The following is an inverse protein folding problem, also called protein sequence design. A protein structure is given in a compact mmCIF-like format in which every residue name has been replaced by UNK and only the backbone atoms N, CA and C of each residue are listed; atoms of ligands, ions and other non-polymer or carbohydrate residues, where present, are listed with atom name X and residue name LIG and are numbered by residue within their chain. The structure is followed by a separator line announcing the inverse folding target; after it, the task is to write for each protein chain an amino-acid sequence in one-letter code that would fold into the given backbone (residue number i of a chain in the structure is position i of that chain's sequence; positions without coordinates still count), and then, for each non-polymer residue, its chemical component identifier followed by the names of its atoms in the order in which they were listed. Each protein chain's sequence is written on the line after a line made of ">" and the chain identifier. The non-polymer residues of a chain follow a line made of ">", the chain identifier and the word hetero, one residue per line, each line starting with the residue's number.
data_IF_154086527158
#
_entry.id   IF_154086527158
#
_cell.length_a   1.000
_cell.length_b   1.000
_cell.length_c   1.000
_cell.angle_alpha   90.00
_cell.angle_beta   90.00
_cell.angle_gamma   90.00
#
_symmetry.space_group_name_H-M   'P 1'
#
loop_
_entity.id
_entity.type
_entity.pdbx_description
1 polymer ?
#
# COMPACT_ATOMS: atom_id res chain seq x y z
N UNK A 1 -4.22 2.33 3.40
CA UNK A 1 -5.47 2.88 3.12
C UNK A 1 -6.37 3.49 4.26
N UNK A 2 -6.66 2.78 5.23
CA UNK A 2 -6.99 2.76 6.48
C UNK A 2 -6.97 3.70 7.45
N UNK A 3 -5.38 3.35 7.69
CA UNK A 3 -4.61 4.05 8.25
C UNK A 3 -4.25 5.78 7.58
N UNK A 4 -4.64 6.55 8.03
CA UNK A 4 -5.19 7.77 7.74
C UNK A 4 -5.93 8.31 9.20
N UNK A 5 -5.36 9.75 9.35
CA UNK A 5 -5.89 10.32 10.53
C UNK A 5 -6.39 11.59 10.62
N UNK A 6 -5.28 12.28 10.10
CA UNK A 6 -5.20 13.64 9.79
C UNK A 6 -4.57 14.04 8.40
N UNK A 7 -4.24 15.06 7.96
CA UNK A 7 -4.14 15.26 6.81
C UNK A 7 -2.72 15.13 6.90
N UNK A 8 -1.66 15.44 8.33
CA UNK A 8 -0.04 14.89 8.48
C UNK A 8 0.47 13.79 8.82
N UNK A 9 -0.99 12.98 9.26
CA UNK A 9 -0.81 11.39 9.61
C UNK A 9 -1.23 10.35 8.86
N UNK A 10 -0.34 9.58 7.89
CA UNK A 10 -1.08 8.70 6.87
C UNK A 10 0.07 7.90 6.41
N UNK A 11 -0.56 6.42 5.84
CA UNK A 11 0.66 5.33 5.35
C UNK A 11 0.58 5.83 3.52
N UNK A 12 -0.16 5.96 3.45
CA UNK A 12 -0.39 6.23 1.55
C UNK A 12 -0.74 7.27 1.46
N UNK A 13 0.90 7.88 0.15
CA UNK A 13 0.95 9.39 0.14
C UNK A 13 0.31 9.47 -1.43
N UNK A 14 0.38 10.61 -2.03
CA UNK A 14 0.36 10.87 -3.20
C UNK A 14 1.19 12.56 -3.27
N UNK A 15 2.22 11.57 -2.82
CA UNK A 15 3.49 13.32 -3.33
C UNK A 15 3.30 14.22 -2.34
N UNK A 16 2.35 14.75 -1.27
CA UNK A 16 2.20 15.26 -0.14
C UNK A 16 1.75 15.19 1.00
N UNK A 17 1.22 16.30 1.48
CA UNK A 17 1.04 16.50 3.37
C UNK A 17 -0.54 16.31 3.28
N UNK A 18 -1.07 15.21 2.64
CA UNK A 18 -2.22 14.35 2.76
C UNK A 18 -2.45 13.12 2.43
N UNK A 19 -3.70 12.36 3.12
CA UNK A 19 -3.79 10.90 2.60
C UNK A 19 -4.47 11.03 1.25
N UNK A 20 -3.62 9.44 0.89
CA UNK A 20 -4.38 9.34 -0.64
C UNK A 20 -6.31 8.43 0.07
N UNK A 21 -7.09 9.27 -0.96
CA UNK A 21 -8.50 9.26 -0.80
C UNK A 21 -8.71 8.07 -1.76
N UNK A 22 -9.87 8.25 -2.26
CA UNK A 22 -10.29 6.90 -3.22
C UNK A 22 -10.22 7.23 -4.75
N UNK A 23 -10.16 8.38 -4.79
CA UNK A 23 -10.11 9.35 -6.78
C UNK A 23 -8.66 9.21 -6.62
N UNK A 24 -7.73 8.88 -5.86
CA UNK A 24 -6.53 8.11 -6.12
C UNK A 24 -6.04 7.18 -5.91
N UNK A 25 -6.80 6.22 -5.22
CA UNK A 25 -6.67 4.81 -5.01
C UNK A 25 -7.86 3.86 -6.40
N UNK A 26 -8.25 4.46 -7.45
CA UNK A 26 -9.27 3.87 -7.71
C UNK A 26 -8.75 2.33 -8.46
N UNK A 27 -8.03 2.00 -8.05
CA UNK A 27 -7.77 0.62 -8.56
C UNK A 27 -7.99 -0.41 -7.11
N UNK A 28 -7.98 0.10 -6.60
CA UNK A 28 -8.56 -0.30 -4.69
C UNK A 28 -9.85 -0.35 -4.65
N UNK A 29 -10.41 0.76 -4.88
CA UNK A 29 -11.81 0.88 -4.40
C UNK A 29 -12.89 1.19 -5.03
N UNK A 30 -14.18 1.56 -5.02
CA UNK A 30 -15.11 1.76 -6.10
C UNK A 30 -15.67 3.33 -5.47
N UNK A 31 -15.29 3.63 -4.27
CA UNK A 31 -15.69 4.80 -3.78
C UNK A 31 -15.41 4.74 -2.22
N UNK A 32 -15.87 5.66 -1.43
CA UNK A 32 -15.02 6.25 -0.05
C UNK A 32 -14.66 4.86 0.52
N UNK A 33 -13.27 5.19 0.88
CA UNK A 33 -12.29 4.01 1.48
C UNK A 33 -12.99 3.14 2.58
N UNK A 34 -13.16 1.78 2.24
CA UNK A 34 -13.93 1.34 3.52
C UNK A 34 -14.08 -0.16 2.87
N UNK A 35 -14.24 -1.09 3.59
CA UNK A 35 -14.54 -2.77 3.36
C UNK A 35 -15.41 -2.94 2.50
N UNK A 36 -16.63 -2.07 2.12
CA UNK A 36 -17.58 -2.47 1.12
C UNK A 36 -17.38 -1.92 -0.43
N UNK A 37 -16.23 -0.88 0.03
CA UNK A 37 -15.90 -0.64 -1.27
C UNK A 37 -14.58 -1.10 -2.15
N UNK A 38 -13.95 -1.67 -1.53
CA UNK A 38 -13.20 -2.99 -2.35
C UNK A 38 -13.71 -3.85 -3.33
N UNK A 39 -13.20 -3.90 -4.44
CA UNK A 39 -13.56 -4.52 -5.68
C UNK A 39 -13.71 -5.94 -5.57
N UNK A 40 -14.92 -6.86 -5.62
CA UNK A 40 -15.84 -8.26 -5.15
C UNK A 40 -15.42 -8.86 -6.30
N UNK A 41 -14.90 -10.28 -6.54
CA UNK A 41 -14.37 -11.37 -7.71
C UNK A 41 -16.39 -11.32 -8.73
N UNK A 42 -16.98 -10.85 -8.51
CA UNK A 42 -18.19 -10.56 -9.14
C UNK A 42 -18.39 -8.72 -9.88
N UNK A 43 -17.67 -8.41 -9.38
CA UNK A 43 -18.22 -6.85 -10.04
C UNK A 43 -17.28 -6.65 -11.08
N UNK A 44 -17.72 -5.96 -12.05
CA UNK A 44 -17.94 -5.72 -13.52
C UNK A 44 -15.87 -5.56 -13.94
N UNK A 45 -15.59 -4.53 -12.97
CA UNK A 45 -14.11 -4.16 -12.97
C UNK A 45 -13.03 -5.61 -13.55
N UNK A 46 -13.66 -6.49 -12.16
CA UNK A 46 -12.52 -7.71 -12.26
C UNK A 46 -12.92 -9.07 -13.44
N UNK A 47 -14.55 -8.98 -13.64
CA UNK A 47 -14.47 -9.41 -14.92
C UNK A 47 -13.86 -8.75 -16.26
N UNK A 48 -14.08 -7.77 -16.45
CA UNK A 48 -13.55 -7.12 -17.42
C UNK A 48 -12.04 -7.37 -17.23
N UNK A 49 -11.07 -7.37 -16.24
CA UNK A 49 -9.77 -7.32 -16.02
C UNK A 49 -9.37 -9.12 -17.01
N UNK A 50 -10.26 -10.02 -16.65
CA UNK A 50 -9.94 -10.97 -17.08
C UNK A 50 -10.44 -11.48 -18.58
N UNK A 51 -10.68 -10.33 -19.44
CA UNK A 51 -10.75 -10.69 -21.02
C UNK A 51 -9.72 -9.86 -21.67
N UNK A 52 -8.75 -8.85 -20.80
CA UNK A 52 -7.41 -8.25 -21.11
C UNK A 52 -6.13 -9.64 -21.73
N UNK A 53 -5.80 -8.94 -23.14
CA UNK A 53 -4.79 -10.19 -23.17
C UNK A 53 -3.39 -10.32 -22.27
N UNK A 54 -3.32 -9.42 -21.22
CA UNK A 54 -2.07 -9.60 -19.97
C UNK A 54 -2.29 -11.18 -19.79
N UNK A 55 -0.82 -11.67 -19.87
CA UNK A 55 -0.59 -12.63 -19.30
C UNK A 55 -0.21 -12.61 -17.28
N UNK A 56 -0.06 -13.57 -16.70
CA UNK A 56 0.15 -13.87 -15.23
C UNK A 56 1.73 -13.11 -15.31
N UNK A 57 2.78 -13.52 -15.87
CA UNK A 57 3.79 -13.06 -16.04
C UNK A 57 4.06 -11.54 -16.15
N UNK A 58 3.38 -11.02 -17.06
CA UNK A 58 3.48 -9.41 -17.23
C UNK A 58 2.76 -8.54 -16.03
N UNK A 59 1.81 -8.97 -15.49
CA UNK A 59 0.96 -8.42 -14.67
C UNK A 59 1.84 -8.26 -13.00
N UNK A 60 2.93 -9.42 -13.05
CA UNK A 60 3.82 -9.74 -11.76
C UNK A 60 4.67 -8.83 -11.96
N UNK A 61 5.06 -8.86 -13.31
CA UNK A 61 6.57 -7.83 -13.34
C UNK A 61 6.24 -6.53 -13.44
N UNK A 62 5.16 -6.14 -13.39
CA UNK A 62 4.72 -4.76 -13.31
C UNK A 62 5.03 -4.09 -11.56
N UNK A 63 4.45 -5.16 -10.91
CA UNK A 63 4.76 -4.49 -9.47
C UNK A 63 6.36 -4.45 -8.75
N UNK A 64 7.24 -4.90 -10.05
CA UNK A 64 8.66 -5.12 -9.93
C UNK A 64 9.31 -4.23 -9.12
N UNK A 65 10.56 -4.02 -8.26
CA UNK A 65 11.04 -2.93 -7.98
C UNK A 65 11.57 -2.81 -9.04
N UNK A 66 11.92 -3.01 -10.14
CA UNK A 66 12.32 -2.30 -11.89
C UNK A 66 11.29 -1.89 -12.28
N UNK A 67 10.42 -2.25 -12.79
CA UNK A 67 9.36 -1.33 -12.78
C UNK A 67 8.55 -0.28 -12.01
N UNK A 68 8.63 -0.28 -10.54
CA UNK A 68 8.24 0.62 -10.18
C UNK A 68 9.00 1.69 -9.77
N UNK A 69 10.61 1.74 -9.26
CA UNK A 69 11.09 2.71 -8.99
C UNK A 69 11.14 2.89 -7.20
N UNK A 70 12.05 3.34 -7.34
CA UNK A 70 12.22 3.97 -5.73
C UNK A 70 11.15 5.23 -5.57
N UNK A 71 11.52 6.05 -6.16
CA UNK A 71 10.53 6.93 -6.03
C UNK A 71 9.10 6.73 -6.25
N UNK A 72 8.29 5.85 -6.89
CA UNK A 72 6.95 5.77 -6.91
C UNK A 72 6.81 4.89 -5.89
N UNK A 73 7.44 3.78 -4.70
CA UNK A 73 7.51 3.12 -4.12
C UNK A 73 7.62 4.24 -2.62
N UNK A 74 8.21 4.93 -2.38
CA UNK A 74 8.34 5.86 -1.61
C UNK A 74 8.18 7.24 -1.51
N UNK A 75 6.80 7.43 -1.24
CA UNK A 75 5.74 8.88 -1.44
C UNK A 75 6.29 9.43 -0.01
N UNK A 76 5.33 10.84 0.64
CA UNK A 76 5.57 11.22 1.57
C UNK A 76 6.75 12.42 1.81
N UNK A 77 6.18 13.15 2.77
CA UNK A 77 7.18 14.18 3.13
C UNK A 77 8.30 14.32 4.49
N UNK A 78 8.25 12.63 4.79
CA UNK A 78 9.76 11.76 5.37
C UNK A 78 8.78 11.92 7.20
N UNK A 79 7.87 12.87 7.40
CA UNK A 79 7.08 12.55 8.77
C UNK A 79 5.63 12.56 8.96
N UNK A 80 5.22 11.72 7.96
CA UNK A 80 3.63 11.61 7.99
C UNK A 80 3.47 10.34 8.82
N UNK A 81 4.18 9.96 9.79
CA UNK A 81 3.73 9.64 10.94
C UNK A 81 2.97 7.95 11.24
N UNK A 82 3.60 7.22 9.57
CA UNK A 82 2.86 6.03 9.48
C UNK A 82 3.97 5.06 9.89
N UNK A 83 3.32 4.51 11.33
CA UNK A 83 4.26 3.53 12.46
C UNK A 83 4.05 1.87 11.53
N UNK A 84 3.30 1.68 10.74
CA UNK A 84 2.74 0.36 9.67
C UNK A 84 4.15 0.30 9.02
N UNK A 85 5.45 1.13 8.78
CA UNK A 85 6.26 1.15 8.20
C UNK A 85 7.41 0.98 8.85
N UNK A 86 7.56 1.20 10.24
CA UNK A 86 9.07 1.22 10.79
C UNK A 86 8.88 -0.07 11.69
N UNK A 87 9.85 -0.80 11.37
CA UNK A 87 9.94 -1.71 12.78
C UNK A 87 11.02 -1.48 13.97
N UNK A 88 11.48 -0.37 14.04
CA UNK A 88 12.24 0.27 15.09
C UNK A 88 11.19 0.57 16.32
N UNK A 89 11.78 0.77 17.32
CA UNK A 89 10.92 1.65 18.41
C UNK A 89 10.34 2.30 18.58
N UNK A 90 8.92 2.35 18.96
CA UNK A 90 7.47 2.86 18.96
C UNK A 90 6.94 3.32 17.53
N UNK A 91 7.87 1.89 16.51
CA UNK A 91 7.04 1.56 15.15
C UNK A 91 6.24 0.96 15.58
N UNK A 92 5.49 -0.38 14.88
CA UNK A 92 4.80 -1.41 15.28
C UNK A 92 4.27 -1.92 16.53
N UNK A 93 5.58 -1.80 17.43
CA UNK A 93 5.30 -2.62 18.81
C UNK A 93 5.83 -0.72 19.53
N UNK A 94 5.24 -0.65 20.23
CA UNK A 94 5.32 0.74 21.04
C UNK A 94 6.44 -0.09 22.72
N UNK A 95 7.62 1.11 22.43
CA UNK A 95 8.51 0.98 23.48
C UNK A 95 9.30 -0.69 22.96
N UNK A 96 8.94 -1.40 21.76
CA UNK A 96 10.60 -2.13 21.30
C UNK A 96 10.51 -2.41 19.82
N UNK A 97 11.19 -2.45 19.35
CA UNK A 97 11.27 -2.99 18.12
C UNK A 97 11.17 -5.01 17.74
N UNK A 98 11.14 -4.81 16.43
CA UNK A 98 10.94 -6.18 15.75
C UNK A 98 12.14 -6.78 15.60
N UNK A 99 12.44 -7.72 17.02
CA UNK A 99 13.76 -8.31 16.81
C UNK A 99 13.76 -9.42 16.52
N UNK A 100 12.51 -10.65 16.52
CA UNK A 100 12.69 -11.79 16.00
C UNK A 100 12.22 -12.62 15.09
N UNK A 101 11.57 -11.73 14.26
CA UNK A 101 10.84 -12.21 12.63
C UNK A 101 11.11 -10.96 12.03
N UNK A 102 11.56 -11.61 10.65
CA UNK A 102 11.50 -10.33 9.79
C UNK A 102 10.36 -10.16 9.42
N UNK A 103 9.71 -8.89 9.55
CA UNK A 103 8.20 -8.27 9.09
C UNK A 103 8.17 -8.17 7.54
N UNK A 104 6.82 -9.08 7.03
CA UNK A 104 6.71 -9.14 5.53
C UNK A 104 5.30 -8.48 5.09
N UNK A 105 5.18 -7.85 4.11
CA UNK A 105 4.19 -7.11 3.70
C UNK A 105 3.45 -7.88 2.33
N UNK A 106 2.51 -8.74 2.20
CA UNK A 106 1.85 -9.02 0.60
C UNK A 106 2.81 -10.16 0.89
N UNK A 107 3.24 -11.00 1.76
CA UNK A 107 3.91 -12.12 1.14
C UNK A 107 5.62 -12.70 0.48
N UNK A 108 6.39 -11.59 0.88
CA UNK A 108 7.42 -11.03 0.78
C UNK A 108 7.72 -9.80 -0.85
N UNK A 109 6.46 -9.10 -0.74
CA UNK A 109 6.16 -7.98 -1.90
C UNK A 109 7.56 -7.13 -0.82
N UNK A 110 6.93 -6.58 0.30
CA UNK A 110 7.83 -5.44 1.21
C UNK A 110 7.83 -6.24 2.07
N UNK A 111 9.68 -6.06 2.56
CA UNK A 111 10.58 -6.55 3.19
C UNK A 111 11.11 -5.67 4.37
N UNK A 112 10.70 -6.20 5.64
CA UNK A 112 11.59 -5.06 6.38
C UNK A 112 12.59 -6.17 7.47
N UNK A 113 13.70 -5.51 7.54
CA UNK A 113 15.26 -5.81 8.55
C UNK A 113 14.33 -5.91 10.04
N UNK A 114 15.18 -6.77 10.56
CA UNK A 114 15.23 -6.55 12.25
C UNK A 114 16.02 -5.69 12.82
#
# INVERSE_FOLDING_TARGET
>A
AQAARTTSQFCISVGGSRPAVHDKLQECFRGTIGPETLYKIEDSRVKESAKTRLQLHEVLSSISFNSLGAENIRGGNGSDGCNLVRTDNNGILKGGSVRRHNLTWGGGVMNFGS
#
